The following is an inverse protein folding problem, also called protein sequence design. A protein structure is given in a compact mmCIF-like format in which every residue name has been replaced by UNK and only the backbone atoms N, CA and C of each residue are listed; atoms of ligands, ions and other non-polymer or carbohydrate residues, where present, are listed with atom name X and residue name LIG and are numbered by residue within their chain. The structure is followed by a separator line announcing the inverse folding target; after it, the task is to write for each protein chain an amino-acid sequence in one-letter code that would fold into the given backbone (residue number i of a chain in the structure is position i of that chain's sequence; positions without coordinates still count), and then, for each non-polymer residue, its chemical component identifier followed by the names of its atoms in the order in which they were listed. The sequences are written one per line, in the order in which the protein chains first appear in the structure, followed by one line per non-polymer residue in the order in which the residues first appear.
data_IF_294533346681
#
_entry.id   IF_294533346681
#
_cell.length_a   1.000
_cell.length_b   1.000
_cell.length_c   1.000
_cell.angle_alpha   90.00
_cell.angle_beta   90.00
_cell.angle_gamma   90.00
#
_symmetry.space_group_name_H-M   'P 1'
#
loop_
_entity.id
_entity.type
_entity.pdbx_description
1 polymer ?
#
# COMPACT_ATOMS: atom_id res chain seq x y z
N UNK A 1 -38.32 -48.16 -31.24
CA UNK A 1 -36.92 -48.14 -31.24
C UNK A 1 -36.80 -47.94 -29.74
N UNK A 2 -36.15 -48.93 -29.20
CA UNK A 2 -36.43 -48.92 -27.88
C UNK A 2 -34.71 -49.52 -27.32
N UNK A 3 -34.27 -48.64 -26.48
CA UNK A 3 -33.37 -48.67 -25.28
C UNK A 3 -32.54 -50.21 -25.14
N UNK A 4 -31.55 -49.69 -25.46
CA UNK A 4 -30.77 -50.97 -24.83
C UNK A 4 -30.17 -50.46 -23.34
N UNK A 5 -30.27 -51.30 -22.77
CA UNK A 5 -29.82 -50.68 -21.16
C UNK A 5 -28.23 -51.56 -21.35
N UNK A 6 -27.39 -50.93 -20.65
CA UNK A 6 -26.08 -51.06 -20.55
C UNK A 6 -26.01 -50.98 -19.07
N UNK A 7 -25.42 -52.23 -18.52
CA UNK A 7 -25.40 -52.49 -16.83
C UNK A 7 -23.49 -52.20 -17.09
N UNK A 8 -22.99 -51.44 -16.39
CA UNK A 8 -21.39 -51.44 -16.26
C UNK A 8 -20.63 -51.26 -14.91
N UNK A 9 -20.59 -53.06 -14.38
CA UNK A 9 -19.42 -53.51 -13.09
C UNK A 9 -18.55 -52.03 -13.17
N UNK A 10 -18.16 -52.03 -11.53
CA UNK A 10 -17.56 -50.60 -11.48
C UNK A 10 -16.01 -51.34 -10.78
N UNK A 11 -14.88 -50.48 -10.70
CA UNK A 11 -13.93 -50.49 -9.70
C UNK A 11 -13.71 -49.42 -9.03
N UNK A 12 -14.06 -49.97 -7.51
CA UNK A 12 -13.45 -49.03 -6.49
C UNK A 12 -11.72 -48.74 -5.77
N UNK A 13 -11.20 -48.24 -6.13
CA UNK A 13 -9.65 -47.99 -5.78
C UNK A 13 -9.43 -47.73 -4.05
N UNK A 14 -9.34 -48.38 -3.49
CA UNK A 14 -8.66 -48.22 -1.72
C UNK A 14 -7.30 -47.77 -1.85
N UNK A 15 -6.75 -46.47 -1.84
CA UNK A 15 -5.36 -46.21 -1.97
C UNK A 15 -4.98 -46.47 0.12
N UNK A 16 -4.63 -47.61 0.74
CA UNK A 16 -3.96 -47.48 1.70
C UNK A 16 -2.76 -46.72 1.55
N UNK A 17 -2.53 -45.62 2.45
CA UNK A 17 -0.94 -44.93 3.18
C UNK A 17 -1.23 -44.84 4.03
N UNK A 18 -0.36 -46.45 4.66
CA UNK A 18 0.64 -46.81 5.92
C UNK A 18 1.74 -45.69 5.45
N UNK A 19 2.56 -45.23 6.14
CA UNK A 19 3.50 -44.10 6.75
C UNK A 19 3.93 -44.50 7.89
N UNK A 20 5.06 -44.79 8.35
CA UNK A 20 6.17 -44.89 9.55
C UNK A 20 5.75 -43.87 10.45
N UNK A 21 5.55 -44.37 12.20
CA UNK A 21 5.95 -43.18 13.01
C UNK A 21 7.43 -42.64 13.72
N UNK A 22 7.57 -41.52 14.17
CA UNK A 22 8.59 -41.19 14.91
C UNK A 22 7.43 -40.77 16.36
N UNK A 23 8.14 -40.74 17.59
CA UNK A 23 7.51 -40.29 19.07
C UNK A 23 8.09 -39.02 19.71
N UNK A 24 7.42 -38.44 20.20
CA UNK A 24 7.41 -37.17 21.17
C UNK A 24 7.25 -35.86 20.93
N UNK A 25 5.97 -35.52 21.48
CA UNK A 25 5.59 -34.12 21.93
C UNK A 25 5.28 -33.11 20.45
N UNK A 26 4.79 -33.10 19.69
CA UNK A 26 4.19 -31.72 19.06
C UNK A 26 3.41 -31.28 19.12
N UNK A 27 3.11 -30.09 20.15
CA UNK A 27 1.64 -29.68 19.64
C UNK A 27 1.75 -29.30 18.59
N UNK A 28 1.47 -29.50 17.39
CA UNK A 28 1.00 -29.83 16.09
C UNK A 28 0.56 -27.94 15.88
N UNK A 29 1.18 -26.83 15.79
CA UNK A 29 0.58 -25.68 15.33
C UNK A 29 0.43 -25.80 13.85
N UNK A 30 -0.70 -26.28 13.32
CA UNK A 30 -1.55 -26.07 12.33
C UNK A 30 -0.85 -24.81 11.58
N UNK A 31 -0.11 -25.29 10.08
CA UNK A 31 0.33 -24.02 9.15
C UNK A 31 -0.79 -23.34 8.21
N UNK A 32 -0.84 -22.51 8.03
CA UNK A 32 -1.85 -21.66 6.81
C UNK A 32 -0.95 -21.00 6.12
N UNK A 33 -1.01 -21.09 4.42
CA UNK A 33 -0.71 -19.74 3.68
C UNK A 33 -0.86 -18.35 4.66
N UNK A 34 0.02 -17.79 3.91
CA UNK A 34 0.56 -16.36 4.57
C UNK A 34 0.72 -15.64 2.97
N UNK A 35 0.35 -14.33 2.78
CA UNK A 35 0.77 -13.29 1.70
C UNK A 35 0.86 -12.13 2.75
N UNK A 36 2.13 -11.71 2.11
CA UNK A 36 2.18 -10.45 2.68
C UNK A 36 3.10 -9.84 1.12
N UNK A 37 1.79 -8.85 1.19
CA UNK A 37 2.54 -7.59 0.20
C UNK A 37 2.34 -6.17 0.51
N UNK A 38 2.73 -5.22 -0.83
CA UNK A 38 3.32 -3.78 -0.76
C UNK A 38 2.51 -3.13 -1.55
N UNK A 39 2.21 -1.77 -0.77
CA UNK A 39 1.62 -0.84 -1.71
C UNK A 39 1.57 0.40 -0.84
N UNK A 40 0.85 1.70 -1.95
CA UNK A 40 0.79 3.03 -1.25
C UNK A 40 -0.10 3.91 -1.66
N UNK A 41 -0.51 5.15 -0.95
CA UNK A 41 -0.37 6.23 -0.94
C UNK A 41 0.32 7.28 -1.99
N UNK A 42 -0.19 7.33 -3.05
CA UNK A 42 0.65 8.11 -3.55
C UNK A 42 1.21 10.08 -3.54
N UNK A 43 2.15 10.12 -4.04
CA UNK A 43 2.21 11.72 -4.08
C UNK A 43 3.03 12.26 -5.52
N UNK A 44 2.88 13.59 -5.62
CA UNK A 44 2.58 14.33 -6.86
C UNK A 44 4.47 14.73 -7.81
N UNK A 45 5.13 14.84 -6.55
CA UNK A 45 6.05 16.23 -7.10
C UNK A 45 7.40 14.83 -7.41
N UNK A 46 7.41 13.31 -7.32
CA UNK A 46 8.20 12.54 -7.65
C UNK A 46 7.47 11.56 -8.77
N UNK A 47 8.24 10.95 -9.75
CA UNK A 47 7.96 10.46 -10.93
C UNK A 47 8.07 8.85 -10.62
N UNK A 48 9.07 8.36 -10.03
CA UNK A 48 9.52 6.88 -9.10
C UNK A 48 9.92 7.42 -7.78
N UNK A 49 9.35 6.03 -6.92
CA UNK A 49 9.79 5.65 -5.81
C UNK A 49 10.49 4.02 -5.50
N UNK A 50 11.17 4.05 -5.63
CA UNK A 50 11.70 2.68 -5.89
C UNK A 50 12.67 2.29 -4.29
N UNK A 51 11.79 1.14 -3.88
CA UNK A 51 12.42 0.12 -2.27
C UNK A 51 12.83 -0.83 -2.94
N UNK A 52 13.96 -1.46 -2.49
CA UNK A 52 14.09 -2.67 -2.71
C UNK A 52 14.64 -3.35 -1.73
N UNK A 53 13.53 -4.18 -1.30
CA UNK A 53 13.81 -5.37 -0.24
C UNK A 53 14.19 -6.32 -0.58
N UNK A 54 15.27 -6.64 0.79
CA UNK A 54 16.29 -7.79 0.91
C UNK A 54 15.24 -9.26 1.58
N UNK A 55 14.73 -8.40 2.51
CA UNK A 55 13.88 -9.61 3.57
C UNK A 55 13.05 -8.86 4.64
N UNK A 56 12.04 -10.12 5.10
CA UNK A 56 10.84 -10.28 5.76
C UNK A 56 11.33 -11.25 7.02
N UNK A 57 11.10 -10.82 7.92
CA UNK A 57 10.74 -11.73 9.18
C UNK A 57 9.60 -11.72 10.13
N UNK A 58 9.02 -12.54 10.37
CA UNK A 58 7.30 -12.63 11.10
C UNK A 58 8.38 -13.08 12.49
N UNK A 59 8.03 -12.69 13.21
CA UNK A 59 8.18 -12.51 14.60
C UNK A 59 6.95 -13.31 15.78
N UNK A 60 7.81 -14.61 16.03
CA UNK A 60 6.33 -15.21 16.78
C UNK A 60 6.03 -14.39 18.32
N UNK A 61 5.25 -14.27 19.23
CA UNK A 61 4.97 -13.77 20.49
C UNK A 61 4.76 -15.15 20.77
N UNK A 62 5.86 -15.48 22.04
CA UNK A 62 6.04 -16.44 23.03
C UNK A 62 7.16 -17.14 22.91
N UNK A 63 6.45 -18.93 22.50
CA UNK A 63 7.84 -19.74 22.23
C UNK A 63 7.85 -19.80 20.97
N UNK A 64 9.21 -19.46 20.32
CA UNK A 64 9.33 -19.57 18.78
C UNK A 64 10.47 -18.78 18.21
N UNK A 65 11.21 -19.64 17.01
CA UNK A 65 12.16 -18.91 16.22
C UNK A 65 11.37 -17.80 14.72
N UNK A 66 12.09 -16.49 15.08
CA UNK A 66 12.01 -15.93 14.11
C UNK A 66 11.64 -16.60 12.50
N UNK A 67 10.49 -16.64 11.67
CA UNK A 67 10.46 -17.11 10.51
C UNK A 67 11.09 -16.02 9.50
N UNK A 68 11.68 -16.26 8.64
CA UNK A 68 12.83 -14.62 8.44
C UNK A 68 13.00 -15.70 6.24
N UNK A 69 12.34 -14.46 5.69
CA UNK A 69 12.59 -15.03 4.31
C UNK A 69 13.21 -13.74 3.36
N UNK A 70 13.67 -14.22 2.35
CA UNK A 70 14.45 -13.76 1.78
C UNK A 70 13.79 -13.11 0.60
N UNK A 71 13.59 -11.89 -0.01
CA UNK A 71 12.58 -11.21 -0.38
C UNK A 71 13.75 -11.05 -2.48
N UNK A 72 13.19 -11.98 -3.16
CA UNK A 72 13.92 -12.03 -4.67
C UNK A 72 12.86 -11.69 -5.33
N UNK A 73 13.71 -11.16 -6.62
CA UNK A 73 12.33 -11.09 -7.90
C UNK A 73 12.45 -12.41 -8.44
N UNK A 74 11.06 -12.87 -8.16
CA UNK A 74 10.46 -14.07 -9.32
C UNK A 74 9.44 -13.33 -10.35
N UNK A 75 9.47 -14.42 -11.20
CA UNK A 75 8.05 -14.56 -11.99
C UNK A 75 6.92 -15.13 -11.84
N UNK A 76 5.98 -14.74 -12.00
CA UNK A 76 4.36 -15.79 -11.63
C UNK A 76 4.20 -17.10 -11.03
N UNK A 77 5.44 -17.89 -11.53
CA UNK A 77 5.26 -19.21 -10.75
C UNK A 77 6.38 -19.52 -9.54
N UNK A 78 7.36 -18.19 -9.24
CA UNK A 78 7.93 -18.02 -8.37
C UNK A 78 9.22 -18.38 -8.30
N UNK A 79 9.82 -19.05 -9.62
CA UNK A 79 11.50 -19.03 -9.95
C UNK A 79 11.81 -17.69 -9.93
N UNK A 80 13.44 -17.98 -9.62
CA UNK A 80 14.16 -16.62 -9.70
C UNK A 80 14.42 -16.25 -11.35
N UNK A 81 14.24 -15.17 -11.39
CA UNK A 81 14.40 -14.39 -13.08
C UNK A 81 15.45 -12.95 -12.97
N UNK A 82 15.94 -12.94 -14.04
CA UNK A 82 17.23 -12.03 -14.00
C UNK A 82 16.05 -10.43 -14.26
N UNK A 83 16.76 -9.19 -15.01
CA UNK A 83 16.57 -7.80 -14.82
C UNK A 83 15.24 -8.20 -15.84
N UNK A 84 15.42 -8.80 -16.93
CA UNK A 84 14.77 -9.03 -18.05
C UNK A 84 13.79 -9.85 -18.09
N UNK A 85 13.53 -10.72 -16.30
CA UNK A 85 12.36 -11.50 -16.52
C UNK A 85 12.98 -13.06 -16.94
N UNK A 86 13.53 -13.44 -17.38
CA UNK A 86 13.90 -14.79 -17.83
C UNK A 86 14.98 -15.44 -16.49
N UNK A 87 14.15 -16.63 -16.64
CA UNK A 87 14.80 -17.73 -15.18
C UNK A 87 16.15 -17.29 -15.31
N UNK A 88 16.32 -17.31 -14.06
CA UNK A 88 17.57 -17.56 -13.56
C UNK A 88 18.34 -19.36 -13.55
N UNK A 89 19.61 -19.57 -13.76
CA UNK A 89 20.03 -20.77 -13.01
C UNK A 89 19.86 -20.94 -12.02
N UNK A 90 19.82 -22.31 -11.36
CA UNK A 90 19.38 -22.67 -9.63
C UNK A 90 21.17 -22.35 -9.08
N UNK A 91 22.09 -22.26 -9.69
CA UNK A 91 23.45 -21.52 -9.51
C UNK A 91 23.85 -20.06 -9.10
N UNK A 92 22.92 -19.27 -10.05
CA UNK A 92 22.99 -18.01 -10.35
C UNK A 92 22.77 -16.97 -8.72
N UNK A 93 23.05 -15.80 -8.80
CA UNK A 93 22.52 -15.22 -7.46
C UNK A 93 21.54 -14.56 -7.88
N UNK A 94 20.78 -14.41 -6.63
CA UNK A 94 18.94 -13.84 -6.70
C UNK A 94 19.36 -12.37 -6.80
N UNK A 95 18.24 -11.91 -7.28
CA UNK A 95 18.17 -10.49 -7.69
C UNK A 95 16.95 -9.99 -6.26
N UNK A 96 17.24 -9.43 -5.61
CA UNK A 96 16.43 -9.06 -5.01
C UNK A 96 15.23 -7.69 -5.93
N UNK A 97 13.80 -7.84 -5.00
CA UNK A 97 12.95 -7.32 -5.44
C UNK A 97 12.82 -5.84 -5.13
N UNK A 98 13.47 -5.06 -6.61
CA UNK A 98 12.92 -3.52 -6.53
C UNK A 98 11.37 -3.29 -7.22
N UNK A 99 10.93 -2.47 -6.39
CA UNK A 99 9.26 -2.25 -6.52
C UNK A 99 8.96 -0.60 -6.40
N UNK A 100 9.08 0.03 -7.61
CA UNK A 100 8.44 1.01 -7.58
C UNK A 100 6.61 1.57 -7.01
N UNK A 101 6.49 1.55 -6.06
CA UNK A 101 5.48 2.31 -5.13
C UNK A 101 4.08 3.19 -5.92
N UNK A 102 5.16 3.52 -6.29
CA UNK A 102 3.73 4.73 -7.14
C UNK A 102 3.57 3.84 -8.44
N UNK A 103 3.19 2.74 -8.64
CA UNK A 103 3.17 1.16 -9.06
C UNK A 103 1.50 0.71 -8.67
N UNK A 104 1.44 0.99 -7.37
CA UNK A 104 0.55 0.01 -6.70
C UNK A 104 0.07 0.57 -5.76
N UNK A 105 -1.17 1.71 -6.09
CA UNK A 105 -1.94 2.93 -5.30
C UNK A 105 -3.29 1.92 -5.40
N UNK A 106 -3.98 2.61 -4.35
CA UNK A 106 -5.56 1.93 -4.16
C UNK A 106 -5.49 0.86 -3.52
N UNK A 107 -6.19 -0.09 -4.01
CA UNK A 107 -6.49 -1.43 -3.32
C UNK A 107 -5.06 -2.86 -4.36
N UNK A 108 -3.93 -1.84 -5.37
CA UNK A 108 -3.50 -2.82 -6.15
C UNK A 108 -1.99 -2.69 -5.41
N UNK A 109 -1.36 -3.92 -5.18
CA UNK A 109 -0.10 -4.46 -4.28
C UNK A 109 0.80 -5.32 -4.96
N UNK A 110 1.91 -5.30 -4.39
CA UNK A 110 3.02 -6.56 -5.12
C UNK A 110 3.26 -7.59 -3.91
N UNK A 111 3.30 -8.65 -4.09
CA UNK A 111 3.74 -9.45 -3.15
C UNK A 111 5.34 -9.84 -2.65
N UNK A 112 5.41 -9.40 -1.56
CA UNK A 112 6.62 -9.55 -1.42
C UNK A 112 6.72 -11.31 -1.00
N UNK A 113 5.97 -11.50 -0.04
CA UNK A 113 5.55 -12.69 0.49
C UNK A 113 4.57 -13.70 0.24
N UNK A 114 4.60 -15.01 -0.89
CA UNK A 114 3.52 -15.63 -1.39
C UNK A 114 3.29 -16.66 -0.74
N UNK A 115 2.14 -16.87 -0.18
CA UNK A 115 1.15 -17.97 -0.01
C UNK A 115 2.27 -19.07 1.04
N UNK A 116 3.16 -18.15 1.72
CA UNK A 116 4.03 -19.46 2.88
C UNK A 116 3.60 -19.81 3.91
N UNK A 117 3.55 -20.96 4.19
CA UNK A 117 2.68 -21.96 5.13
C UNK A 117 3.48 -21.39 6.31
N UNK A 118 2.89 -20.32 7.30
CA UNK A 118 3.54 -19.88 8.41
C UNK A 118 2.71 -20.56 9.52
N UNK A 119 2.97 -21.24 10.66
CA UNK A 119 2.07 -21.56 11.96
C UNK A 119 1.37 -20.45 12.23
N UNK A 120 -0.31 -21.25 12.68
CA UNK A 120 -0.71 -20.26 13.34
C UNK A 120 -0.79 -19.56 14.69
N UNK A 121 -0.78 -18.53 15.07
CA UNK A 121 -0.55 -17.49 16.24
C UNK A 121 -0.58 -16.71 15.96
N UNK A 122 0.51 -15.68 17.16
CA UNK A 122 0.49 -14.15 17.31
C UNK A 122 2.00 -13.76 16.92
N UNK A 123 1.93 -12.72 16.22
CA UNK A 123 3.80 -12.06 15.27
C UNK A 123 3.65 -10.98 15.31
N UNK A 124 4.47 -10.43 15.48
CA UNK A 124 5.17 -9.31 14.93
C UNK A 124 5.51 -9.23 13.35
N UNK A 125 5.93 -8.22 12.84
CA UNK A 125 7.03 -7.82 11.63
C UNK A 125 7.96 -7.37 11.26
N UNK A 126 9.22 -7.63 10.93
CA UNK A 126 10.43 -6.91 10.52
C UNK A 126 9.83 -6.93 8.67
N UNK A 127 10.30 -5.89 8.18
CA UNK A 127 10.84 -6.01 6.39
C UNK A 127 12.05 -5.22 6.42
N UNK A 128 12.97 -5.39 5.91
CA UNK A 128 14.13 -4.95 5.21
C UNK A 128 13.85 -4.22 3.47
N UNK A 129 14.86 -2.96 3.84
CA UNK A 129 14.80 -2.65 2.45
C UNK A 129 16.08 -2.05 2.33
N UNK A 130 16.84 -2.29 1.46
CA UNK A 130 18.08 -1.40 1.07
C UNK A 130 17.98 -0.06 1.35
N UNK A 131 18.82 0.57 1.88
CA UNK A 131 19.06 2.39 1.95
C UNK A 131 19.72 2.85 0.45
N UNK A 132 19.59 3.67 0.16
CA UNK A 132 20.40 4.69 -0.80
C UNK A 132 21.65 4.54 -0.93
N UNK A 133 22.12 4.22 -0.07
CA UNK A 133 23.45 3.95 0.10
C UNK A 133 24.35 2.80 -0.28
N UNK A 134 23.33 1.45 -0.11
CA UNK A 134 23.76 0.07 -0.66
C UNK A 134 24.76 0.12 -1.56
N UNK A 135 25.57 -0.61 -2.09
CA UNK A 135 26.76 -0.31 -3.05
C UNK A 135 25.72 -1.42 -4.17
N UNK A 136 24.97 -2.10 -4.05
CA UNK A 136 24.43 -2.86 -5.69
C UNK A 136 23.01 -2.43 -6.07
N UNK A 137 22.19 -2.38 -4.89
CA UNK A 137 21.22 -2.20 -4.98
C UNK A 137 20.50 -1.36 -4.14
N UNK A 138 20.49 -0.09 -3.96
CA UNK A 138 19.96 1.19 -3.37
C UNK A 138 18.62 1.70 -3.76
N UNK A 139 17.71 1.70 -3.02
CA UNK A 139 16.48 2.36 -3.13
C UNK A 139 17.06 3.98 -3.57
N UNK A 140 15.97 4.22 -4.17
CA UNK A 140 16.10 5.69 -4.24
C UNK A 140 14.48 6.32 -4.88
N UNK A 141 14.48 7.65 -5.35
CA UNK A 141 13.38 8.24 -5.70
C UNK A 141 14.15 9.04 -7.49
N UNK A 142 13.21 9.67 -7.79
CA UNK A 142 13.19 10.29 -9.15
C UNK A 142 12.47 11.41 -9.34
N UNK A 143 12.40 12.35 -9.04
CA UNK A 143 11.99 13.95 -9.17
C UNK A 143 11.36 14.06 -10.48
N UNK A 144 10.65 14.89 -10.61
CA UNK A 144 9.57 14.80 -11.54
C UNK A 144 10.34 16.22 -12.37
N UNK A 145 10.74 17.28 -12.24
CA UNK A 145 11.29 18.20 -12.61
C UNK A 145 12.88 18.44 -13.37
N UNK A 146 13.87 17.01 -13.02
CA UNK A 146 15.38 16.85 -13.54
C UNK A 146 15.35 15.75 -13.99
N UNK A 147 14.33 14.57 -13.69
CA UNK A 147 14.64 13.58 -13.88
C UNK A 147 15.94 12.42 -12.87
N UNK A 148 16.25 13.03 -11.58
CA UNK A 148 17.63 12.88 -11.25
C UNK A 148 17.04 11.69 -10.67
N UNK A 149 17.69 10.67 -10.20
CA UNK A 149 17.64 9.83 -9.26
C UNK A 149 18.43 10.36 -7.83
N UNK A 150 18.02 10.31 -6.80
CA UNK A 150 18.25 10.69 -5.18
C UNK A 150 18.01 9.77 -4.28
N UNK A 151 19.39 9.37 -3.73
CA UNK A 151 18.98 8.16 -2.86
C UNK A 151 17.91 8.21 -1.80
N UNK A 152 17.14 7.25 -1.56
CA UNK A 152 16.30 7.07 -0.44
C UNK A 152 16.47 5.96 0.48
N UNK A 153 16.52 6.80 2.02
CA UNK A 153 16.59 5.66 3.10
C UNK A 153 15.58 5.59 3.70
N UNK A 154 15.09 4.52 4.10
CA UNK A 154 13.83 4.10 4.73
C UNK A 154 14.26 4.15 6.02
N UNK A 155 13.68 4.91 6.80
CA UNK A 155 13.43 5.48 8.18
C UNK A 155 13.04 4.22 9.19
N UNK A 156 13.67 3.55 9.98
CA UNK A 156 12.31 2.78 10.76
C UNK A 156 13.76 2.45 12.31
N UNK A 157 13.31 1.53 12.82
CA UNK A 157 13.93 1.09 14.19
C UNK A 157 15.37 1.00 13.99
N UNK A 158 15.77 0.20 12.89
CA UNK A 158 17.36 0.10 12.50
C UNK A 158 18.00 -1.63 13.07
N UNK A 159 16.99 -2.35 13.81
CA UNK A 159 17.07 -3.84 14.05
C UNK A 159 15.87 -3.79 14.32
N UNK A 160 15.65 -5.17 13.59
CA UNK A 160 14.59 -6.34 13.79
C UNK A 160 15.31 -6.90 15.27
N UNK A 161 14.48 -7.28 16.62
CA UNK A 161 14.62 -8.03 17.53
C UNK A 161 14.54 -9.73 17.24
N UNK A 162 14.42 -9.98 18.40
CA UNK A 162 14.27 -11.82 18.46
C UNK A 162 15.71 -12.30 17.87
N UNK A 163 16.64 -11.55 17.68
CA UNK A 163 18.08 -12.05 17.48
C UNK A 163 18.13 -12.21 15.59
N UNK A 164 16.80 -11.77 14.96
CA UNK A 164 17.08 -11.08 13.59
C UNK A 164 18.46 -10.03 13.28
N UNK A 165 18.16 -9.10 13.90
CA UNK A 165 19.38 -7.89 14.00
C UNK A 165 19.10 -6.81 12.90
N UNK A 166 20.01 -6.36 12.61
CA UNK A 166 20.18 -5.30 11.51
C UNK A 166 21.29 -5.57 10.30
N UNK A 167 21.09 -4.95 9.18
CA UNK A 167 22.09 -5.27 8.00
C UNK A 167 22.29 -3.70 7.87
N UNK A 168 23.65 -4.05 7.17
CA UNK A 168 24.67 -3.00 6.73
C UNK A 168 23.77 -2.44 5.55
N UNK A 169 23.77 -0.61 5.58
CA UNK A 169 23.01 -0.26 4.70
C UNK A 169 21.49 -0.50 4.52
N UNK A 170 20.99 -0.95 5.30
CA UNK A 170 19.58 -1.19 5.03
C UNK A 170 18.93 -0.26 6.14
N UNK A 171 17.54 -0.11 5.80
CA UNK A 171 16.66 0.95 6.76
C UNK A 171 15.74 -0.75 7.28
N UNK A 172 15.30 -0.75 8.62
CA UNK A 172 14.27 -1.57 8.70
C UNK A 172 13.48 -1.25 9.70
N UNK A 173 11.90 -1.55 8.90
CA UNK A 173 10.75 -1.26 9.67
C UNK A 173 10.36 -2.27 10.49
N UNK A 174 10.48 -2.28 12.16
CA UNK A 174 9.31 -3.03 12.54
C UNK A 174 8.14 -2.58 13.01
N UNK A 175 7.22 -3.52 13.08
CA UNK A 175 5.91 -3.46 13.36
C UNK A 175 5.68 -3.90 14.84
N UNK A 176 5.58 -3.14 15.60
CA UNK A 176 5.61 -3.55 17.35
C UNK A 176 4.36 -3.93 17.90
N UNK A 177 3.04 -3.38 16.92
CA UNK A 177 1.84 -4.13 17.09
C UNK A 177 1.64 -5.71 16.77
N UNK A 178 0.94 -6.24 17.61
CA UNK A 178 0.78 -7.78 17.28
C UNK A 178 -0.44 -8.08 16.07
N UNK A 179 -0.06 -9.05 15.11
CA UNK A 179 -1.00 -9.78 14.22
C UNK A 179 -1.29 -10.57 14.52
N UNK A 180 -2.35 -11.58 13.98
CA UNK A 180 -2.78 -12.95 14.17
C UNK A 180 -2.45 -13.82 13.14
N UNK A 181 -2.18 -14.82 12.62
CA UNK A 181 -1.97 -15.58 11.80
C UNK A 181 -2.94 -16.46 12.02
N UNK A 182 -4.17 -16.41 11.63
CA UNK A 182 -5.31 -17.48 11.92
C UNK A 182 -5.48 -18.62 11.06
N UNK A 183 -6.57 -19.52 11.48
CA UNK A 183 -6.88 -20.84 10.53
C UNK A 183 -7.25 -20.47 8.91
N UNK A 184 -7.23 -19.48 8.49
CA UNK A 184 -7.85 -18.79 7.17
C UNK A 184 -7.48 -16.97 7.30
N UNK A 185 -7.69 -16.67 6.15
CA UNK A 185 -7.67 -15.26 6.09
C UNK A 185 -6.65 -14.18 6.35
N UNK A 186 -5.25 -14.60 5.69
CA UNK A 186 -3.70 -14.04 5.99
C UNK A 186 -3.06 -13.55 4.72
N UNK A 187 -3.21 -12.33 4.69
CA UNK A 187 -3.66 -11.46 3.58
C UNK A 187 -3.10 -10.00 3.98
N UNK A 188 -1.84 -9.58 4.13
CA UNK A 188 -1.66 -8.27 4.59
C UNK A 188 -0.71 -7.65 3.48
N UNK A 189 -1.19 -6.50 3.71
CA UNK A 189 -0.12 -5.47 3.01
C UNK A 189 0.58 -4.20 3.93
N UNK A 190 2.15 -4.31 3.64
CA UNK A 190 2.36 -2.84 3.95
C UNK A 190 2.09 -1.85 2.98
N UNK A 191 1.26 -0.56 3.95
CA UNK A 191 0.76 0.30 2.93
C UNK A 191 2.06 1.52 3.64
N UNK A 192 2.39 2.22 2.42
CA UNK A 192 2.96 3.25 2.62
C UNK A 192 1.82 4.51 2.07
N UNK A 193 2.66 5.78 2.90
CA UNK A 193 1.51 6.99 3.20
C UNK A 193 3.11 7.65 2.32
N UNK A 194 3.02 7.70 1.17
CA UNK A 194 3.87 8.73 0.72
C UNK A 194 3.86 10.14 0.88
N UNK A 195 2.60 10.71 0.45
CA UNK A 195 2.11 12.12 0.81
C UNK A 195 2.94 12.40 1.82
N UNK A 196 2.22 11.78 2.96
CA UNK A 196 2.67 12.05 4.51
C UNK A 196 4.30 11.94 4.83
N UNK A 197 4.94 10.67 4.13
CA UNK A 197 5.86 9.96 4.65
C UNK A 197 7.60 10.04 3.91
N UNK A 198 7.30 10.62 2.72
CA UNK A 198 8.63 11.01 1.97
C UNK A 198 8.43 11.93 1.81
N UNK A 199 9.95 12.86 2.56
CA UNK A 199 10.53 13.69 2.70
C UNK A 199 11.54 13.98 2.21
N UNK A 200 12.07 14.91 1.44
CA UNK A 200 12.93 15.50 0.90
C UNK A 200 14.36 15.95 2.06
N UNK A 201 15.66 15.40 1.93
CA UNK A 201 16.00 16.04 3.36
C UNK A 201 17.18 17.39 2.58
N UNK A 202 16.79 18.63 3.31
CA UNK A 202 17.24 19.73 2.90
C UNK A 202 18.42 19.83 2.82
N UNK A 203 18.83 20.36 1.81
CA UNK A 203 20.63 20.29 1.46
C UNK A 203 21.58 18.94 1.23
N UNK A 204 20.41 17.74 1.49
CA UNK A 204 21.77 16.28 0.89
C UNK A 204 21.23 15.86 -0.17
N UNK A 205 20.19 16.51 -1.32
CA UNK A 205 19.53 15.67 -2.94
C UNK A 205 19.73 14.12 -2.41
N UNK A 206 18.61 14.22 -1.17
CA UNK A 206 17.70 12.42 -0.94
C UNK A 206 17.12 12.76 -0.26
N UNK A 207 16.27 11.28 0.13
CA UNK A 207 14.49 11.51 0.23
C UNK A 207 15.23 10.39 1.68
N UNK A 208 13.74 10.55 2.38
CA UNK A 208 13.53 9.38 3.15
C UNK A 208 12.10 9.17 3.42
N UNK A 209 11.98 8.03 3.93
CA UNK A 209 10.71 7.71 3.97
C UNK A 209 10.65 7.19 5.43
N UNK A 210 9.64 8.00 6.36
CA UNK A 210 8.85 7.91 7.32
C UNK A 210 8.60 7.07 8.03
N UNK A 211 9.39 5.87 9.09
CA UNK A 211 7.92 4.98 9.67
C UNK A 211 6.71 4.66 10.13
N UNK A 212 6.43 6.69 10.62
CA UNK A 212 5.03 7.06 10.98
C UNK A 212 4.05 6.98 9.67
N UNK A 213 4.47 6.79 8.38
CA UNK A 213 3.76 6.75 7.51
C UNK A 213 3.86 5.10 6.82
N UNK A 214 4.32 3.99 7.41
CA UNK A 214 3.86 3.30 7.08
C UNK A 214 2.73 2.12 8.22
N UNK A 215 2.15 1.20 7.70
CA UNK A 215 1.49 0.67 8.01
C UNK A 215 1.04 -0.86 7.99
N UNK A 216 1.06 -1.74 8.40
CA UNK A 216 0.50 -3.24 8.16
C UNK A 216 -1.30 -3.41 8.03
N UNK A 217 -1.92 -3.54 7.34
CA UNK A 217 -2.72 -3.61 7.10
C UNK A 217 -3.67 -5.21 6.52
N UNK A 218 -4.45 -6.11 7.68
CA UNK A 218 -5.24 -6.99 7.10
C UNK A 218 -6.22 -7.06 6.23
N UNK A 219 -5.90 -7.34 5.00
CA UNK A 219 -7.16 -6.92 3.57
C UNK A 219 -8.38 -7.03 4.04
N UNK A 220 -8.21 -8.90 4.47
CA UNK A 220 -9.97 -9.42 4.66
C UNK A 220 -10.04 -8.89 5.77
N UNK A 221 -10.04 -7.60 6.32
CA UNK A 221 -10.92 -6.79 7.75
C UNK A 221 -11.11 -5.37 6.97
N UNK A 222 -10.72 -4.95 5.81
CA UNK A 222 -11.04 -3.84 5.36
C UNK A 222 -11.84 -3.77 4.07
N UNK A 223 -12.47 -2.68 3.93
CA UNK A 223 -13.12 -2.55 2.29
C UNK A 223 -12.74 -1.09 1.53
N UNK A 224 -13.43 -0.70 0.60
CA UNK A 224 -12.58 0.15 -0.16
C UNK A 224 -13.42 1.46 -0.58
N UNK A 225 -12.72 2.50 -0.66
CA UNK A 225 -13.45 4.15 -1.33
C UNK A 225 -12.84 4.44 -2.54
N UNK A 226 -14.06 3.99 -3.30
CA UNK A 226 -13.74 4.61 -4.67
C UNK A 226 -14.94 5.65 -4.89
N UNK A 227 -14.45 6.91 -6.01
CA UNK A 227 -14.51 7.46 -6.61
C UNK A 227 -14.50 8.41 -7.99
N UNK A 228 -15.17 9.27 -8.54
CA UNK A 228 -14.65 10.05 -10.20
C UNK A 228 -15.20 11.27 -9.20
N UNK A 229 -13.66 12.19 -9.64
CA UNK A 229 -14.04 13.40 -9.76
C UNK A 229 -14.49 13.79 -10.80
N UNK A 230 -15.92 14.84 -11.25
CA UNK A 230 -16.54 15.24 -12.32
C UNK A 230 -15.21 16.15 -13.11
N UNK A 231 -15.68 16.57 -14.39
CA UNK A 231 -14.47 17.10 -15.40
C UNK A 231 -15.10 18.29 -14.59
N UNK A 232 -16.15 19.02 -14.51
CA UNK A 232 -16.44 20.45 -14.12
C UNK A 232 -15.87 20.42 -12.98
N UNK A 233 -16.13 19.56 -12.07
CA UNK A 233 -15.69 19.77 -10.34
C UNK A 233 -13.91 20.54 -10.39
N UNK A 234 -12.89 19.40 -11.55
CA UNK A 234 -12.06 19.46 -11.96
C UNK A 234 -11.38 20.64 -12.21
N UNK A 235 -12.06 21.21 -13.63
CA UNK A 235 -11.36 22.73 -13.81
C UNK A 235 -11.78 23.77 -12.77
N UNK A 236 -13.13 23.60 -12.40
CA UNK A 236 -13.21 24.88 -11.28
C UNK A 236 -12.62 24.73 -9.85
N UNK A 237 -12.03 23.69 -9.58
CA UNK A 237 -11.17 24.11 -8.77
C UNK A 237 -9.71 24.96 -8.96
N UNK A 238 -9.65 24.49 -10.09
CA UNK A 238 -8.52 25.17 -11.08
C UNK A 238 -8.34 26.75 -10.89
N UNK A 239 -9.34 26.73 -11.56
CA UNK A 239 -10.18 28.08 -11.69
C UNK A 239 -10.25 28.85 -10.38
N UNK A 240 -10.86 28.55 -9.27
CA UNK A 240 -10.99 29.22 -8.04
C UNK A 240 -9.29 28.78 -7.28
N UNK A 241 -8.44 28.48 -7.80
CA UNK A 241 -6.76 28.02 -7.55
C UNK A 241 -5.88 28.82 -8.23
N UNK A 242 -6.54 29.77 -9.24
CA UNK A 242 -5.61 30.33 -10.13
C UNK A 242 -4.64 31.13 -9.93
N UNK A 243 -4.25 31.98 -8.49
CA UNK A 243 -3.44 32.59 -7.70
C UNK A 243 -2.48 31.34 -7.15
N UNK A 244 -2.17 30.34 -7.37
CA UNK A 244 -1.42 29.08 -6.99
C UNK A 244 -0.11 29.28 -7.76
N UNK A 245 1.20 29.46 -7.49
CA UNK A 245 2.34 29.75 -7.97
C UNK A 245 2.85 28.17 -8.27
N UNK A 246 2.78 27.13 -7.54
CA UNK A 246 2.86 25.73 -7.33
C UNK A 246 2.45 25.01 -8.79
N UNK A 247 1.59 25.25 -9.60
CA UNK A 247 0.71 24.46 -10.35
C UNK A 247 -0.20 24.12 -9.31
N UNK A 248 -0.52 22.63 -9.95
CA UNK A 248 -2.25 21.87 -9.48
C UNK A 248 -1.45 20.35 -9.43
N UNK A 249 -2.09 20.05 -8.37
CA UNK A 249 -2.24 18.79 -7.67
C UNK A 249 -3.17 18.04 -7.35
N UNK A 250 -3.99 17.41 -8.04
CA UNK A 250 -5.29 16.80 -7.53
C UNK A 250 -5.09 16.01 -6.74
N UNK A 251 -5.80 16.02 -5.62
CA UNK A 251 -5.56 14.90 -4.42
C UNK A 251 -7.02 14.68 -3.95
N UNK A 252 -7.48 13.80 -3.17
CA UNK A 252 -8.50 13.49 -2.20
C UNK A 252 -8.08 12.91 -1.10
N UNK A 253 -8.17 13.86 -0.24
CA UNK A 253 -8.25 13.70 1.88
C UNK A 253 -8.95 12.54 1.82
N UNK A 254 -8.80 11.51 2.67
CA UNK A 254 -9.73 10.78 3.61
C UNK A 254 -9.28 11.41 4.82
N UNK A 255 -10.94 11.58 5.29
CA UNK A 255 -11.10 11.94 7.09
C UNK A 255 -11.64 11.27 7.86
N UNK A 256 -11.50 10.72 9.04
CA UNK A 256 -12.81 9.85 9.80
C UNK A 256 -13.57 10.39 10.31
N UNK A 257 -14.89 10.09 10.10
CA UNK A 257 -15.95 10.31 10.98
C UNK A 257 -16.81 11.23 9.83
N UNK A 258 -17.66 11.62 10.13
CA UNK A 258 -18.65 12.40 9.39
C UNK A 258 -18.09 14.15 9.18
N UNK A 259 -17.42 14.64 9.11
CA UNK A 259 -16.39 16.11 9.02
C UNK A 259 -17.54 16.92 7.55
N UNK A 260 -17.48 18.12 8.42
CA UNK A 260 -18.28 18.97 7.02
C UNK A 260 -17.06 19.63 6.65
N UNK A 261 -17.25 19.61 5.30
CA UNK A 261 -16.18 20.90 4.65
C UNK A 261 -15.31 21.73 5.33
N UNK A 262 -15.83 22.86 5.66
CA UNK A 262 -15.42 23.81 6.52
C UNK A 262 -14.49 23.09 7.65
N UNK A 263 -14.54 22.13 8.18
CA UNK A 263 -13.73 21.77 9.04
C UNK A 263 -12.46 20.95 8.80
N UNK A 264 -12.21 20.43 7.21
CA UNK A 264 -11.71 19.51 6.53
C UNK A 264 -10.15 20.17 6.71
N UNK A 265 -9.05 20.03 6.82
CA UNK A 265 -7.94 20.75 7.18
C UNK A 265 -6.81 19.51 6.11
N UNK A 266 -5.48 20.43 6.32
CA UNK A 266 -4.34 19.53 5.41
C UNK A 266 -3.70 18.54 6.34
N UNK A 267 -2.84 17.77 6.05
CA UNK A 267 -1.40 17.15 6.76
C UNK A 267 -1.13 18.12 7.52
N UNK A 268 -0.50 19.19 7.07
CA UNK A 268 -0.10 20.49 7.94
C UNK A 268 -0.96 20.73 9.07
N UNK A 269 -0.84 20.23 9.87
CA UNK A 269 -1.86 20.53 10.87
C UNK A 269 -2.26 22.10 11.43
N UNK A 270 -3.78 22.34 10.90
CA UNK A 270 -4.10 23.60 11.62
C UNK A 270 -5.09 23.72 12.34
N UNK A 271 -5.04 24.95 13.06
CA UNK A 271 -6.62 25.02 13.87
C UNK A 271 -7.37 24.92 13.52
N UNK A 272 -8.95 24.56 14.52
CA UNK A 272 -10.00 24.53 14.05
C UNK A 272 -10.67 23.60 12.81
N UNK A 273 -9.30 22.97 12.74
CA UNK A 273 -9.92 22.08 11.17
C UNK A 273 -9.52 20.14 11.95
N UNK A 274 -9.70 19.55 11.02
CA UNK A 274 -9.72 17.94 11.28
C UNK A 274 -8.50 17.50 10.29
N UNK A 275 -7.51 16.84 10.60
CA UNK A 275 -6.26 16.18 9.79
C UNK A 275 -6.84 14.84 9.41
N UNK A 276 -6.24 14.76 7.90
CA UNK A 276 -6.49 13.74 6.91
C UNK A 276 -6.12 12.52 7.72
N UNK A 277 -5.96 11.00 7.44
CA UNK A 277 -5.68 10.02 8.11
C UNK A 277 -4.69 9.41 6.99
N UNK A 278 -5.13 9.82 5.19
CA UNK A 278 -4.55 9.20 3.51
C UNK A 278 -4.98 10.54 2.75
N UNK A 279 -4.48 10.47 1.48
CA UNK A 279 -4.67 11.28 0.40
C UNK A 279 -4.42 9.92 -0.59
N UNK A 280 -5.25 10.28 -1.58
CA UNK A 280 -5.02 9.61 -2.99
C UNK A 280 -5.27 10.49 -3.62
N UNK A 281 -4.03 10.27 -5.06
CA UNK A 281 -3.95 10.83 -6.31
C UNK A 281 -5.09 11.25 -7.25
N UNK A 282 -5.74 12.32 -7.70
CA UNK A 282 -6.88 11.75 -8.71
C UNK A 282 -6.03 11.50 -9.97
N UNK A 283 -6.35 10.00 -10.71
CA UNK A 283 -5.84 9.55 -11.64
C UNK A 283 -6.36 9.96 -12.85
N UNK A 284 -5.75 10.72 -13.92
CA UNK A 284 -6.35 10.86 -15.28
C UNK A 284 -6.51 9.13 -16.15
N UNK A 285 -7.44 8.72 -16.64
CA UNK A 285 -7.30 7.87 -17.91
C UNK A 285 -8.11 8.38 -18.80
N UNK A 286 -7.18 8.57 -19.83
CA UNK A 286 -7.63 8.83 -21.36
C UNK A 286 -8.28 7.61 -22.02
N UNK A 287 -9.27 7.86 -22.33
CA UNK A 287 -10.36 6.71 -23.26
C UNK A 287 -11.22 7.32 -24.22
N UNK A 288 -11.89 6.55 -25.58
CA UNK A 288 -12.40 7.04 -26.61
C UNK A 288 -13.26 7.61 -26.39
N UNK A 289 -14.07 7.99 -25.43
CA UNK A 289 -15.41 8.54 -24.37
C UNK A 289 -15.09 9.60 -24.07
N UNK A 290 -13.20 10.05 -23.77
CA UNK A 290 -13.31 11.02 -22.89
C UNK A 290 -12.40 11.07 -21.76
N UNK A 291 -11.81 11.67 -20.78
CA UNK A 291 -10.96 11.19 -19.59
C UNK A 291 -11.63 11.35 -18.70
N UNK A 292 -11.28 10.61 -17.37
CA UNK A 292 -12.32 9.81 -16.75
C UNK A 292 -10.69 10.39 -15.46
N UNK A 293 -11.49 10.88 -14.25
CA UNK A 293 -11.13 11.30 -13.14
C UNK A 293 -11.32 10.35 -11.85
N UNK A 294 -10.01 9.25 -11.81
CA UNK A 294 -10.76 8.56 -10.56
C UNK A 294 -9.69 8.58 -9.59
N UNK A 295 -10.13 8.52 -8.03
CA UNK A 295 -9.37 8.08 -6.87
C UNK A 295 -9.88 6.92 -6.17
N UNK A 296 -8.86 6.26 -5.22
CA UNK A 296 -8.88 5.05 -4.84
C UNK A 296 -8.03 4.94 -3.13
N UNK A 297 -9.13 5.27 -2.26
CA UNK A 297 -8.49 4.44 -0.75
C UNK A 297 -8.70 3.21 -0.32
N UNK A 298 -7.73 2.54 -0.94
CA UNK A 298 -7.69 0.68 -0.51
C UNK A 298 -7.18 0.61 0.82
N UNK A 299 -7.98 -1.09 1.12
CA UNK A 299 -7.70 -1.52 2.75
C UNK A 299 -8.36 -0.50 4.05
N UNK A 300 -9.40 0.50 3.90
CA UNK A 300 -9.66 1.13 4.91
C UNK A 300 -10.71 0.27 5.73
N UNK A 301 -10.50 0.55 7.05
CA UNK A 301 -10.74 -0.16 8.15
C UNK A 301 -12.54 0.33 8.13
N UNK A 302 -13.40 -0.57 8.77
CA UNK A 302 -14.76 -0.39 8.87
C UNK A 302 -15.39 0.77 9.71
N UNK A 303 -16.22 1.48 8.81
CA UNK A 303 -16.26 2.73 9.88
C UNK A 303 -16.90 3.81 9.26
N UNK A 304 -17.69 5.16 9.67
CA UNK A 304 -17.91 6.44 8.79
C UNK A 304 -16.96 7.15 8.78
N UNK A 305 -16.55 8.13 7.22
CA UNK A 305 -15.86 8.55 6.84
C UNK A 305 -15.89 9.90 6.43
N UNK A 306 -15.26 10.65 5.94
CA UNK A 306 -15.52 11.19 4.91
C UNK A 306 -14.53 11.92 3.73
N UNK A 307 -14.69 12.32 2.66
CA UNK A 307 -13.01 12.69 1.52
C UNK A 307 -13.61 14.03 1.49
N UNK A 308 -12.56 14.74 1.17
CA UNK A 308 -12.29 15.96 0.36
C UNK A 308 -11.40 15.84 -0.72
N UNK A 309 -12.03 16.70 -1.60
CA UNK A 309 -11.35 16.60 -2.62
C UNK A 309 -10.39 18.31 -2.81
N UNK A 310 -9.15 18.70 -3.46
CA UNK A 310 -8.34 19.62 -3.90
C UNK A 310 -7.62 18.90 -5.12
N UNK A 311 -7.32 20.53 -5.32
CA UNK A 311 -6.49 20.97 -6.97
C UNK A 311 -4.78 21.28 -6.19
N UNK A 312 -5.03 21.76 -4.89
CA UNK A 312 -3.40 21.97 -4.27
C UNK A 312 -3.06 21.28 -3.27
N UNK A 313 -3.03 20.20 -3.85
CA UNK A 313 -2.24 18.94 -2.76
C UNK A 313 -0.87 18.80 -2.89
N UNK A 314 -0.06 19.93 -3.61
CA UNK A 314 1.13 20.40 -3.87
C UNK A 314 1.29 21.24 -2.45
N UNK A 315 0.63 21.80 -2.17
CA UNK A 315 1.12 23.06 -1.22
C UNK A 315 0.83 22.32 0.23
N UNK A 316 0.87 21.13 0.47
CA UNK A 316 0.76 20.33 1.68
C UNK A 316 1.64 19.20 2.14
N UNK A 317 2.20 19.37 3.25
CA UNK A 317 2.98 18.40 3.49
C UNK A 317 2.82 18.62 5.25
N UNK A 318 2.87 16.84 5.97
CA UNK A 318 3.43 17.29 7.59
C UNK A 318 3.71 18.01 8.40
N UNK A 319 4.86 18.70 7.37
CA UNK A 319 5.90 19.46 7.92
C UNK A 319 5.72 21.09 8.03
N UNK A 320 3.91 21.26 7.08
CA UNK A 320 3.43 22.57 6.81
C UNK A 320 3.24 22.42 5.52
N UNK A 321 2.25 24.36 5.40
CA UNK A 321 2.57 24.26 4.08
C UNK A 321 3.20 25.02 3.31
N UNK A 322 3.48 25.06 1.84
CA UNK A 322 4.33 26.22 0.99
C UNK A 322 4.19 27.47 1.80
N UNK A 323 5.24 28.23 2.02
CA UNK A 323 5.14 29.56 2.25
C UNK A 323 4.85 30.22 0.96
N UNK A 324 3.55 31.02 1.36
CA UNK A 324 2.83 32.04 0.45
C UNK A 324 1.69 31.57 0.34
N UNK A 325 1.17 29.97 0.12
CA UNK A 325 0.46 29.37 -0.38
C UNK A 325 -0.88 28.85 0.57
N UNK A 326 -1.96 28.33 -0.05
CA UNK A 326 -3.12 28.27 0.89
C UNK A 326 -4.02 26.67 0.04
N UNK A 327 -3.67 25.85 1.63
CA UNK A 327 -4.61 24.48 0.96
C UNK A 327 -6.24 24.88 1.71
N UNK A 328 -6.82 24.25 0.24
CA UNK A 328 -8.42 24.01 1.08
C UNK A 328 -8.97 22.68 0.17
N UNK A 329 -10.02 22.49 0.85
CA UNK A 329 -10.90 21.56 0.45
C UNK A 329 -11.83 22.14 -0.37
N UNK A 330 -12.07 21.63 -2.11
CA UNK A 330 -12.78 22.74 -3.04
C UNK A 330 -14.09 21.68 -3.24
N UNK A 331 -14.42 20.59 -2.65
CA UNK A 331 -15.59 19.57 -2.82
C UNK A 331 -14.95 18.24 -1.61
N UNK A 332 -16.47 17.76 -1.18
CA UNK A 332 -16.50 16.93 0.21
C UNK A 332 -17.65 15.76 -0.26
N UNK A 333 -17.34 14.33 0.18
CA UNK A 333 -18.45 13.82 0.31
C UNK A 333 -18.77 13.19 1.92
N UNK A 334 -19.20 13.43 2.42
CA UNK A 334 -19.17 13.18 4.19
C UNK A 334 -20.34 11.85 4.34
N UNK A 335 -20.03 11.24 5.19
CA UNK A 335 -21.19 9.95 6.25
C UNK A 335 -21.06 8.62 5.23
N UNK A 336 -19.74 8.81 5.06
CA UNK A 336 -19.31 7.31 3.70
C UNK A 336 -19.01 6.21 4.99
N UNK A 337 -20.13 4.82 4.40
CA UNK A 337 -20.11 4.10 5.48
C UNK A 337 -19.55 2.77 4.71
N UNK A 338 -18.18 2.51 5.48
CA UNK A 338 -17.20 1.51 5.18
C UNK A 338 -17.21 0.01 5.87
N UNK A 339 -17.72 -1.30 4.94
CA UNK A 339 -17.97 -2.35 4.95
C UNK A 339 -16.54 -3.19 4.52
N UNK A 340 -15.74 -4.37 6.04
CA UNK A 340 -15.35 -4.98 4.92
C UNK A 340 -15.49 -5.44 3.94
N UNK A 341 -14.96 -6.00 3.06
CA UNK A 341 -15.24 -7.04 1.89
C UNK A 341 -15.95 -5.93 0.59
N UNK A 342 -16.25 -4.32 1.18
CA UNK A 342 -17.24 -4.02 0.09
C UNK A 342 -16.20 -2.83 -0.41
N UNK A 343 -16.63 -2.47 -1.92
CA UNK A 343 -16.29 -1.14 -1.90
C UNK A 343 -17.60 -0.03 -1.49
N UNK A 344 -17.12 1.16 -1.63
CA UNK A 344 -17.98 2.35 -1.12
C UNK A 344 -17.57 3.17 -2.29
N UNK A 345 -18.83 3.87 -3.00
CA UNK A 345 -18.91 4.88 -3.75
C UNK A 345 -18.71 6.09 -3.26
N UNK A 346 -18.24 7.24 -3.74
CA UNK A 346 -18.29 8.54 -3.18
C UNK A 346 -17.61 9.48 -4.36
N UNK A 347 -18.25 9.70 -5.59
CA UNK A 347 -18.49 10.13 -6.76
C UNK A 347 -18.49 11.93 -6.22
N UNK A 348 -17.12 12.50 -6.60
CA UNK A 348 -17.49 14.47 -6.23
C UNK A 348 -18.04 14.90 -7.49
N UNK A 349 -19.01 15.28 -7.67
CA UNK A 349 -19.64 15.38 -8.40
C UNK A 349 -19.58 17.23 -8.33
N UNK A 350 -20.27 18.24 -9.18
CA UNK A 350 -20.80 19.65 -9.16
C UNK A 350 -21.88 19.94 -7.77
N UNK A 351 -22.04 20.81 -7.22
CA UNK A 351 -23.18 21.30 -6.63
C UNK A 351 -23.98 21.04 -7.74
N UNK A 352 -25.29 20.30 -7.12
CA UNK A 352 -26.11 20.14 -7.45
C UNK A 352 -27.16 21.52 -7.28
N UNK A 353 -26.72 22.77 -7.82
CA UNK A 353 -28.00 23.70 -8.23
C UNK A 353 -29.12 23.70 -7.96
N UNK A 354 -29.53 23.64 -7.11
CA UNK A 354 -31.41 23.38 -7.43
C UNK A 354 -31.73 24.52 -8.09
N UNK A 355 -32.23 24.65 -9.36
CA UNK A 355 -33.17 25.52 -9.89
C UNK A 355 -32.85 26.78 -9.08
N UNK A 356 -32.05 27.82 -9.92
CA UNK A 356 -32.25 29.08 -9.86
C UNK A 356 -32.27 30.06 -11.42
N UNK A 357 -33.68 30.00 -11.76
CA UNK A 357 -33.39 30.24 -13.63
C UNK A 357 -32.82 32.07 -12.82
N UNK A 358 -32.70 32.42 -14.17
CA UNK A 358 -32.17 33.87 -14.87
C UNK A 358 -32.94 34.63 -13.99
#
# INVERSE_FOLDING_TARGET
MDTLKFSLVGAAVALTLVGCGSDSDATSSSTTPVTLSVSDAPIDDVSEVVVNYSKVAFLPVGEGKPLVFEINKTNEEGKLVDESGTELADDADPLPLSVDLLNYQGSNAIELVKDQEIPTGSYKLCVFSNDGTHPTYPSYVVGTENGNQMPLTVKGEGKCPQGVGAEPNAGVLYFNDTFTVNADNNNYVVEFDLRRGLKEVTGENSYTLQRTSVSLINTVTTGDIKGNVALETYQNCELNSADSANGFAHAVYLYQGNIAQDAMGPFATLPDTQTPIAAANVNVTTGEEGDTYNYEFGFVEPGTYSVGYTCTANDDSEAGLVEGETFTVFKSVSDLSVVAGTQTSADINPSADLDTPL
#
